data_IF_604050379399
#
_entry.id   IF_604050379399
#
_cell.length_a   1.000
_cell.length_b   1.000
_cell.length_c   1.000
_cell.angle_alpha   90.00
_cell.angle_beta   90.00
_cell.angle_gamma   90.00
#
_symmetry.space_group_name_H-M   'P 1'
#
loop_
_entity.id
_entity.type
_entity.pdbx_description
1 polymer ?
#
# COMPACT_ATOMS: atom_id res chain seq x y z
N UNK A 1 -25.22 -23.26 -3.52
CA UNK A 1 -24.49 -22.25 -3.78
C UNK A 1 -23.19 -22.43 -3.63
N UNK A 2 -21.98 -22.22 -4.41
CA UNK A 2 -20.95 -22.53 -4.31
C UNK A 2 -20.43 -21.41 -2.87
N UNK A 3 -19.07 -21.99 -2.51
CA UNK A 3 -18.58 -20.86 -1.55
C UNK A 3 -18.12 -19.60 -2.26
N UNK A 4 -18.28 -18.37 -1.69
CA UNK A 4 -17.52 -17.10 -2.07
C UNK A 4 -16.22 -17.31 -1.76
N UNK A 5 -15.36 -16.21 -2.61
CA UNK A 5 -14.27 -15.89 -2.30
C UNK A 5 -13.63 -15.16 -1.28
N UNK A 6 -13.25 -15.18 -1.00
CA UNK A 6 -12.10 -14.48 0.13
C UNK A 6 -11.13 -13.26 -0.22
N UNK A 7 -11.54 -12.05 -0.54
CA UNK A 7 -10.78 -11.37 -0.90
C UNK A 7 -10.38 -10.30 0.07
N UNK A 8 -8.59 -10.27 -0.05
CA UNK A 8 -8.15 -8.95 0.98
C UNK A 8 -7.69 -8.13 -0.17
N UNK A 9 -7.87 -6.63 0.22
CA UNK A 9 -6.92 -5.55 -0.49
C UNK A 9 -6.22 -4.73 0.21
N UNK A 10 -5.18 -3.89 0.05
CA UNK A 10 -4.78 -3.11 1.03
C UNK A 10 -3.47 -2.32 -0.32
N UNK A 11 -2.96 -0.69 0.50
CA UNK A 11 -2.94 -0.34 -0.34
C UNK A 11 -1.12 0.25 0.54
N UNK A 12 0.05 0.23 0.20
CA UNK A 12 1.67 0.36 0.68
C UNK A 12 1.69 1.63 0.15
N UNK A 13 3.12 2.15 -0.43
CA UNK A 13 3.76 3.14 -1.26
C UNK A 13 2.47 3.27 -2.19
N UNK A 14 1.05 3.86 -1.94
CA UNK A 14 0.78 3.65 -3.48
C UNK A 14 -0.45 4.93 -3.47
N UNK A 15 -0.82 5.77 -4.49
CA UNK A 15 -1.47 6.78 -4.65
C UNK A 15 -2.79 6.44 -3.96
N UNK A 16 -3.67 5.53 -3.69
CA UNK A 16 -4.60 4.83 -3.66
C UNK A 16 -5.34 4.94 -5.31
N UNK A 17 -4.46 5.00 -6.19
CA UNK A 17 -5.52 5.80 -7.45
C UNK A 17 -6.23 3.70 -8.38
N UNK A 18 -5.59 2.45 -7.12
CA UNK A 18 -5.68 1.40 -8.07
C UNK A 18 -7.06 0.68 -7.25
N UNK A 19 -6.99 1.05 -6.23
CA UNK A 19 -8.54 1.30 -5.49
C UNK A 19 -9.78 2.04 -6.04
N UNK A 20 -9.41 3.32 -6.43
CA UNK A 20 -10.44 3.82 -6.70
C UNK A 20 -10.99 3.00 -8.73
N UNK A 21 -9.68 2.71 -9.74
CA UNK A 21 -9.99 1.86 -10.34
C UNK A 21 -10.54 0.53 -10.47
N UNK A 22 -10.91 0.18 -9.20
CA UNK A 22 -11.39 -0.84 -9.03
C UNK A 22 -13.08 -0.89 -8.59
N UNK A 23 -13.30 0.25 -8.10
CA UNK A 23 -14.42 1.08 -7.30
C UNK A 23 -14.59 1.70 -8.68
N UNK A 24 -14.03 2.19 -9.56
CA UNK A 24 -14.73 3.07 -11.18
C UNK A 24 -15.27 1.13 -12.30
N UNK A 25 -15.38 0.14 -11.40
CA UNK A 25 -16.37 -0.90 -12.18
C UNK A 25 -17.87 -0.33 -11.57
N UNK A 26 -17.97 0.34 -11.20
CA UNK A 26 -19.51 1.10 -10.74
C UNK A 26 -20.91 0.19 -10.26
N UNK A 27 -21.53 -0.35 -11.15
CA UNK A 27 -22.56 -1.04 -10.58
C UNK A 27 -21.95 -2.41 -11.09
N UNK A 28 -21.33 -2.87 -11.42
CA UNK A 28 -20.53 -4.24 -11.36
C UNK A 28 -20.07 -5.02 -10.19
N UNK A 29 -19.84 -3.83 -9.18
CA UNK A 29 -18.90 -3.99 -7.83
C UNK A 29 -20.56 -4.91 -7.28
N UNK A 30 -21.69 -4.38 -7.11
CA UNK A 30 -22.86 -5.13 -6.86
C UNK A 30 -22.85 -6.71 -7.27
N UNK A 31 -23.02 -7.67 -8.77
CA UNK A 31 -22.79 -8.71 -8.67
C UNK A 31 -21.25 -9.22 -8.55
N UNK A 32 -20.01 -8.90 -8.46
CA UNK A 32 -18.70 -8.58 -7.78
C UNK A 32 -19.03 -9.34 -6.32
N UNK A 33 -19.61 -8.08 -5.68
CA UNK A 33 -20.36 -8.59 -3.74
C UNK A 33 -20.61 -10.03 -3.90
N UNK A 34 -21.65 -10.09 -4.90
CA UNK A 34 -22.32 -11.87 -4.96
C UNK A 34 -21.31 -12.65 -5.13
N UNK A 35 -20.39 -12.76 -5.67
CA UNK A 35 -19.65 -13.85 -5.90
C UNK A 35 -17.96 -14.07 -4.84
N UNK A 36 -17.69 -12.59 -4.00
CA UNK A 36 -16.76 -12.54 -2.85
C UNK A 36 -17.51 -12.07 -1.49
N UNK A 37 -16.48 -11.79 -0.89
CA UNK A 37 -16.37 -11.35 0.97
C UNK A 37 -14.96 -10.96 0.80
N UNK A 38 -15.27 -9.29 1.50
CA UNK A 38 -13.99 -8.77 1.37
C UNK A 38 -13.57 -8.85 2.88
N UNK A 39 -12.02 -9.39 3.20
CA UNK A 39 -11.50 -9.36 4.60
C UNK A 39 -10.72 -7.98 4.76
N UNK A 40 -9.52 -7.90 5.21
CA UNK A 40 -9.04 -6.95 5.25
C UNK A 40 -8.82 -5.94 3.71
N UNK A 41 -9.49 -4.69 4.00
CA UNK A 41 -9.26 -3.59 3.12
C UNK A 41 -9.50 -2.76 3.37
N UNK A 42 -8.62 -1.02 2.76
CA UNK A 42 -9.18 0.07 3.30
C UNK A 42 -10.48 0.41 2.85
N UNK A 43 -11.66 -0.79 2.57
CA UNK A 43 -12.94 -0.51 2.46
C UNK A 43 -13.59 -0.71 3.29
N UNK A 44 -13.19 -1.45 4.54
CA UNK A 44 -13.79 -2.61 5.59
C UNK A 44 -12.99 -2.34 7.04
N UNK A 45 -13.52 -2.02 7.93
CA UNK A 45 -12.82 -1.71 9.51
C UNK A 45 -11.93 -3.29 9.90
N UNK A 46 -12.16 -4.11 9.23
CA UNK A 46 -10.83 -4.82 9.72
C UNK A 46 -9.37 -4.60 9.58
N UNK A 47 -8.54 -4.76 10.81
CA UNK A 47 -7.29 -3.76 11.27
C UNK A 47 -6.15 -4.97 10.10
N UNK A 48 -6.44 -6.94 10.88
CA UNK A 48 -5.66 -7.32 10.47
C UNK A 48 -6.02 -8.43 8.56
N UNK A 49 -5.29 -9.12 8.42
CA UNK A 49 -5.50 -9.65 6.96
C UNK A 49 -5.48 -11.26 7.66
N UNK A 50 -6.60 -11.89 7.61
CA UNK A 50 -7.03 -13.07 7.94
C UNK A 50 -6.83 -13.92 6.41
N UNK A 51 -7.00 -15.40 6.87
CA UNK A 51 -6.73 -16.55 5.28
C UNK A 51 -8.05 -15.94 4.45
N UNK A 52 -6.69 -15.57 3.28
CA UNK A 52 -7.57 -15.20 2.06
C UNK A 52 -7.24 -15.85 1.05
N UNK A 53 -7.92 -16.26 -0.05
CA UNK A 53 -8.10 -17.01 -1.73
C UNK A 53 -7.48 -16.13 -2.18
N UNK A 54 -7.55 -14.51 -2.35
CA UNK A 54 -6.54 -13.49 -3.32
C UNK A 54 -6.54 -12.15 -2.19
N UNK A 55 -4.95 -12.53 -2.48
CA UNK A 55 -4.52 -10.50 -2.32
C UNK A 55 -4.63 -9.86 -3.29
N UNK A 56 -5.24 -8.30 -2.96
CA UNK A 56 -4.88 -7.37 -4.23
C UNK A 56 -3.61 -6.11 -3.62
N UNK A 57 -2.70 -5.95 -4.01
CA UNK A 57 -1.72 -5.38 -2.85
C UNK A 57 -1.43 -4.03 -4.15
N UNK A 58 -1.81 -2.49 -4.18
CA UNK A 58 -1.62 -2.01 -4.52
C UNK A 58 -0.13 -1.04 -4.03
N UNK A 59 0.57 -0.27 -4.42
CA UNK A 59 1.82 0.53 -4.14
C UNK A 59 2.85 -0.36 -3.65
N UNK A 60 4.12 0.17 -3.81
CA UNK A 60 5.79 -0.32 -4.01
C UNK A 60 5.71 -0.12 -2.08
N UNK A 61 6.65 -0.60 -1.51
CA UNK A 61 7.28 -0.40 -0.30
C UNK A 61 8.36 0.64 0.05
N UNK A 62 7.68 1.39 1.22
CA UNK A 62 8.70 2.68 1.11
C UNK A 62 8.88 2.96 2.64
N UNK A 63 8.69 1.95 3.41
CA UNK A 63 8.70 1.84 5.12
C UNK A 63 8.41 0.76 5.50
N UNK A 64 9.32 0.55 6.84
CA UNK A 64 9.34 -0.82 7.58
C UNK A 64 7.96 -1.39 7.18
N UNK A 65 6.63 -0.44 8.06
CA UNK A 65 5.44 -1.09 7.80
C UNK A 65 5.11 -1.27 6.49
N UNK A 66 4.69 -1.04 5.66
CA UNK A 66 5.11 -1.78 4.19
C UNK A 66 5.69 -2.92 3.89
N UNK A 67 6.19 -3.40 4.69
CA UNK A 67 7.30 -4.77 4.56
C UNK A 67 6.47 -5.49 5.61
N UNK A 68 5.75 -4.92 6.88
CA UNK A 68 4.93 -5.71 7.27
C UNK A 68 3.68 -6.11 7.28
N UNK A 69 2.56 -5.13 6.90
CA UNK A 69 1.45 -5.38 6.06
C UNK A 69 1.78 -6.41 4.76
N UNK A 70 2.98 -6.13 4.02
CA UNK A 70 3.05 -7.14 2.61
C UNK A 70 3.13 -8.64 3.15
N UNK A 71 4.16 -8.98 3.89
CA UNK A 71 4.27 -10.13 4.61
C UNK A 71 3.04 -10.69 5.39
N UNK A 72 2.07 -9.76 6.03
CA UNK A 72 1.45 -10.30 6.89
C UNK A 72 0.05 -10.90 5.41
N UNK A 73 0.18 -10.08 4.64
CA UNK A 73 -0.72 -10.65 3.43
C UNK A 73 -0.22 -11.69 2.69
N UNK A 74 1.40 -12.14 2.61
CA UNK A 74 1.84 -12.81 1.82
C UNK A 74 1.55 -14.34 2.33
N UNK A 75 1.60 -14.22 4.09
CA UNK A 75 1.44 -15.59 4.83
C UNK A 75 0.30 -16.04 4.70
N UNK A 76 -1.13 -14.98 4.50
CA UNK A 76 -2.74 -15.40 4.22
C UNK A 76 -3.04 -15.16 3.38
N UNK A 77 -2.67 -14.79 2.05
CA UNK A 77 -3.42 -15.12 0.61
C UNK A 77 -2.92 -15.94 0.37
N UNK A 78 -3.39 -16.97 -0.62
CA UNK A 78 -3.45 -17.99 -1.53
C UNK A 78 -2.16 -17.66 -2.60
N UNK A 79 -3.00 -16.88 -3.24
CA UNK A 79 -2.91 -15.75 -4.65
C UNK A 79 -2.60 -14.32 -3.86
N UNK A 80 -1.59 -13.77 -4.28
CA UNK A 80 -1.11 -12.42 -4.13
C UNK A 80 -0.66 -11.84 -5.34
N UNK A 81 -1.46 -10.75 -5.29
CA UNK A 81 -1.40 -9.81 -7.08
C UNK A 81 -0.56 -8.64 -6.52
N UNK A 82 0.03 -8.28 -7.83
CA UNK A 82 0.71 -6.80 -7.54
C UNK A 82 -0.37 -5.92 -8.76
N UNK A 83 -0.57 -4.77 -7.68
CA UNK A 83 -1.54 -4.02 -8.66
C UNK A 83 -1.40 -2.51 -8.88
N UNK A 84 -1.14 -2.11 -10.31
CA UNK A 84 -0.48 -1.18 -10.68
C UNK A 84 1.36 -0.69 -10.17
N UNK A 85 1.50 0.28 -11.59
CA UNK A 85 2.69 0.06 -11.38
C UNK A 85 3.73 0.81 -10.26
N UNK A 86 2.97 1.17 -9.28
CA UNK A 86 3.75 1.47 -7.97
C UNK A 86 3.79 -0.23 -7.54
N UNK A 87 2.77 -0.63 -7.59
CA UNK A 87 3.45 -2.59 -7.33
C UNK A 87 4.21 -3.18 -8.01
N UNK A 88 4.50 -3.00 -9.28
CA UNK A 88 5.22 -3.52 -10.54
C UNK A 88 6.58 -3.26 -10.62
N UNK A 89 6.81 -2.39 -10.11
CA UNK A 89 8.22 -1.44 -10.61
C UNK A 89 8.60 -0.71 -9.97
N UNK A 90 8.16 0.14 -8.56
CA UNK A 90 8.21 0.90 -7.72
C UNK A 90 7.55 1.96 -8.20
N UNK A 91 6.98 2.33 -9.67
CA UNK A 91 6.41 3.59 -9.97
C UNK A 91 6.91 5.31 -9.39
N UNK A 92 5.94 6.18 -9.67
CA UNK A 92 6.34 7.49 -9.20
C UNK A 92 7.07 7.37 -8.03
N UNK A 93 6.46 6.91 -6.94
CA UNK A 93 7.64 6.97 -5.64
C UNK A 93 8.75 6.95 -5.81
N UNK A 94 9.06 5.62 -6.20
CA UNK A 94 10.35 5.05 -6.78
C UNK A 94 11.32 5.93 -7.81
N UNK A 95 10.80 7.34 -7.99
CA UNK A 95 11.77 8.57 -8.49
C UNK A 95 12.47 8.85 -7.92
N UNK A 96 12.20 8.71 -6.61
CA UNK A 96 13.21 9.49 -5.27
C UNK A 96 14.47 8.43 -5.38
N UNK A 97 14.54 7.29 -5.58
CA UNK A 97 15.49 6.10 -5.85
C UNK A 97 16.87 6.68 -6.44
N UNK A 98 17.27 7.67 -6.71
CA UNK A 98 18.48 8.02 -7.36
C UNK A 98 18.67 9.41 -6.79
N UNK A 99 17.93 9.77 -5.26
CA UNK A 99 18.44 11.15 -4.64
C UNK A 99 18.39 9.79 -3.42
N UNK A 100 19.71 10.79 -2.82
CA UNK A 100 19.90 10.35 -0.90
C UNK A 100 18.48 10.59 -0.40
N UNK A 101 17.67 10.12 0.55
CA UNK A 101 16.85 9.74 1.31
C UNK A 101 16.71 11.16 2.58
N UNK A 102 18.01 11.35 2.74
CA UNK A 102 18.11 12.17 3.94
C UNK A 102 18.18 13.46 3.30
N UNK A 103 18.46 13.81 2.18
CA UNK A 103 18.23 15.22 1.56
C UNK A 103 17.13 15.00 0.98
N UNK A 104 15.93 13.91 0.39
CA UNK A 104 14.66 14.59 0.15
C UNK A 104 14.03 15.03 1.75
N UNK A 105 14.66 14.21 3.14
CA UNK A 105 13.83 14.78 4.35
C UNK A 105 14.09 16.02 4.73
N UNK A 106 15.38 16.55 4.35
CA UNK A 106 15.56 18.00 4.71
C UNK A 106 15.39 18.56 4.02
N UNK A 107 15.30 18.53 2.59
CA UNK A 107 14.67 19.42 1.90
C UNK A 107 13.34 20.11 2.64
N UNK A 108 12.82 18.89 2.51
CA UNK A 108 11.15 19.16 2.73
C UNK A 108 10.55 19.60 4.75
N UNK A 109 11.30 19.02 5.61
CA UNK A 109 11.55 19.30 7.13
C UNK A 109 12.39 19.73 7.08
N UNK A 110 13.12 21.07 6.50
CA UNK A 110 14.13 22.00 7.13
C UNK A 110 14.32 23.27 6.66
N UNK A 111 14.68 23.00 5.21
CA UNK A 111 14.39 24.17 4.48
C UNK A 111 13.58 24.53 3.41
N UNK A 112 12.05 24.09 3.96
CA UNK A 112 11.22 24.71 3.07
C UNK A 112 10.61 26.20 3.28
N UNK A 113 10.32 27.20 2.58
CA UNK A 113 10.05 28.39 3.17
C UNK A 113 8.78 28.60 3.65
N UNK A 114 8.72 28.78 5.36
CA UNK A 114 7.15 28.83 5.71
C UNK A 114 7.42 27.98 7.07
N UNK A 115 8.61 27.17 7.26
CA UNK A 115 8.31 25.79 8.42
C UNK A 115 9.10 27.34 9.40
N UNK A 116 8.18 26.63 10.56
CA UNK A 116 8.36 27.37 12.15
C UNK A 116 9.22 26.08 12.48
N UNK A 117 10.00 26.22 13.12
CA UNK A 117 11.11 25.13 14.13
C UNK A 117 10.88 23.98 13.22
N UNK A 118 11.61 23.64 12.00
CA UNK A 118 11.65 22.76 11.17
C UNK A 118 12.98 21.67 11.61
N UNK A 119 12.28 20.09 12.09
CA UNK A 119 13.11 19.05 12.21
C UNK A 119 12.86 17.92 11.47
N UNK A 120 13.36 16.82 11.21
CA UNK A 120 12.86 15.67 10.52
C UNK A 120 12.70 15.09 11.82
N UNK A 121 11.32 14.44 11.27
CA UNK A 121 10.26 13.60 12.03
C UNK A 121 10.63 12.25 12.80
N UNK A 122 11.18 11.93 14.05
CA UNK A 122 11.93 11.06 14.27
C UNK A 122 10.94 9.86 15.54
N UNK A 123 9.66 10.47 15.81
CA UNK A 123 8.68 10.08 16.59
C UNK A 123 8.62 8.31 16.40
N UNK A 124 8.76 7.34 17.67
CA UNK A 124 8.76 6.04 17.41
C UNK A 124 7.42 5.17 16.99
N UNK A 125 6.68 6.29 16.61
CA UNK A 125 5.14 5.99 15.86
C UNK A 125 5.62 6.04 14.46
N UNK A 126 6.10 6.68 13.85
CA UNK A 126 6.95 6.62 12.45
C UNK A 126 7.09 5.76 11.65
N UNK A 127 7.24 4.98 11.08
CA UNK A 127 7.87 3.97 10.27
C UNK A 127 8.82 4.30 9.82
N UNK A 128 10.26 3.42 10.41
CA UNK A 128 11.35 3.92 9.35
C UNK A 128 11.35 3.68 7.69
N UNK A 129 11.78 4.83 6.66
CA UNK A 129 11.46 4.98 5.68
C UNK A 129 12.51 4.22 5.85
N UNK A 130 12.44 3.50 4.03
CA UNK A 130 13.52 2.94 3.48
C UNK A 130 14.46 3.48 2.67
N UNK A 131 16.13 3.06 2.40
CA UNK A 131 16.69 4.26 1.37
C UNK A 131 16.00 4.23 0.12
N UNK A 132 15.63 3.15 -0.44
CA UNK A 132 14.74 2.94 -1.84
C UNK A 132 13.16 2.77 -1.47
N UNK A 133 12.80 3.25 -2.47
CA UNK A 133 11.54 2.23 -2.73
C UNK A 133 11.41 0.92 -3.59
N UNK A 134 11.01 -0.09 -3.10
CA UNK A 134 11.29 -1.15 -4.03
C UNK A 134 10.02 -1.81 -4.17
N UNK A 135 10.00 -2.79 -5.54
CA UNK A 135 8.14 -3.41 -5.93
C UNK A 135 8.00 -4.38 -5.19
N UNK A 136 6.80 -4.75 -5.08
CA UNK A 136 6.84 -5.95 -4.60
C UNK A 136 7.53 -7.12 -5.38
N UNK A 137 8.33 -7.77 -4.71
CA UNK A 137 9.07 -8.64 -5.12
C UNK A 137 9.59 -9.41 -4.16
#
# INVERSE_FOLDING_TARGET
MSRKLRVATTSLAGCFGCHMSLLDIDERLFPLLDLIEFDRSPLTDIKHCGPCDIGLIEGGICNAENVHVLREFRKNCKILIATGACAVTGGLPAQRNHLDLGSCLTEVYLTEPGLAHGHIPNDPELPLPLDKVHPLR
#
